data_IF_468546343636
#
_entry.id   IF_468546343636
#
_cell.length_a   1.000
_cell.length_b   1.000
_cell.length_c   1.000
_cell.angle_alpha   90.00
_cell.angle_beta   90.00
_cell.angle_gamma   90.00
#
_symmetry.space_group_name_H-M   'P 1'
#
loop_
_entity.id
_entity.type
_entity.pdbx_description
1 polymer ?
#
# COMPACT_ATOMS: atom_id res chain seq x y z
N UNK A 1 -12.93 -20.80 21.57
CA UNK A 1 -13.58 -19.51 22.97
C UNK A 1 -11.41 -18.99 23.09
N UNK A 2 -11.50 -17.72 22.56
CA UNK A 2 -9.82 -17.70 22.97
C UNK A 2 -10.11 -17.65 24.37
N UNK A 3 -9.44 -17.85 24.97
CA UNK A 3 -8.69 -17.77 26.50
C UNK A 3 -7.57 -16.80 26.75
N UNK A 4 -7.87 -15.56 26.47
CA UNK A 4 -6.86 -14.36 26.88
C UNK A 4 -6.27 -14.97 28.06
N UNK A 5 -4.83 -15.31 28.10
CA UNK A 5 -4.18 -15.35 28.85
C UNK A 5 -3.63 -14.21 29.79
N UNK A 6 -4.63 -14.09 31.16
CA UNK A 6 -4.54 -13.22 32.25
C UNK A 6 -3.42 -13.98 33.23
N UNK A 7 -2.43 -13.08 33.15
CA UNK A 7 -1.50 -13.39 34.47
C UNK A 7 -1.39 -11.95 35.62
N UNK A 8 -1.49 -12.80 36.71
CA UNK A 8 -1.65 -11.80 37.78
C UNK A 8 -0.02 -12.03 38.17
N UNK A 9 0.33 -10.66 38.50
CA UNK A 9 2.12 -10.65 38.77
C UNK A 9 2.30 -10.34 40.56
N UNK A 10 0.86 -9.96 40.71
CA UNK A 10 1.57 -9.79 42.43
C UNK A 10 -0.03 -8.97 42.57
N UNK A 11 -0.61 -9.73 44.08
CA UNK A 11 -1.54 -8.39 44.94
C UNK A 11 -1.27 -6.85 45.05
N UNK A 12 -2.41 -6.31 43.68
CA UNK A 12 -2.20 -4.65 43.37
C UNK A 12 -2.09 -4.17 42.46
N UNK A 13 -1.79 -4.82 41.37
CA UNK A 13 -1.36 -4.27 40.03
C UNK A 13 -2.57 -4.98 39.14
N UNK A 14 -2.97 -4.41 38.28
CA UNK A 14 -4.19 -4.59 36.79
C UNK A 14 -3.78 -5.90 36.12
N UNK A 15 -4.62 -6.55 35.84
CA UNK A 15 -3.36 -7.80 34.87
C UNK A 15 -3.07 -7.37 33.92
N UNK A 16 -1.80 -7.46 33.15
CA UNK A 16 -1.71 -7.19 32.15
C UNK A 16 -1.97 -8.12 31.06
N UNK A 17 -2.72 -7.43 29.89
CA UNK A 17 -3.54 -8.29 28.80
C UNK A 17 -2.06 -8.06 27.73
N UNK A 18 -1.42 -9.45 27.77
CA UNK A 18 -0.57 -9.61 26.72
C UNK A 18 -1.25 -9.40 25.42
N UNK A 19 -2.42 -10.07 25.09
CA UNK A 19 -2.68 -9.95 23.65
C UNK A 19 -3.27 -8.53 23.18
N UNK A 20 -3.04 -7.42 24.44
CA UNK A 20 -3.31 -5.86 24.45
C UNK A 20 -1.54 -5.59 24.02
N UNK A 21 -0.77 -5.77 24.63
CA UNK A 21 0.82 -5.33 24.22
C UNK A 21 0.62 -6.16 22.22
N UNK A 22 0.47 -7.63 22.53
CA UNK A 22 0.40 -7.55 21.02
C UNK A 22 -0.19 -7.07 19.80
N UNK A 23 -1.04 -6.29 20.73
CA UNK A 23 -2.03 -5.64 19.38
C UNK A 23 -1.78 -4.52 18.63
N UNK A 24 -1.52 -3.40 19.30
CA UNK A 24 -1.65 -1.92 18.11
C UNK A 24 0.12 -1.46 17.98
N UNK A 25 1.15 -1.40 18.21
CA UNK A 25 2.40 -1.04 17.75
C UNK A 25 3.20 -1.96 17.05
N UNK A 26 2.73 -3.35 16.48
CA UNK A 26 3.71 -4.38 15.76
C UNK A 26 3.09 -4.36 14.43
N UNK A 27 1.96 -4.40 13.82
CA UNK A 27 1.16 -4.88 12.90
C UNK A 27 1.45 -3.70 11.38
N UNK A 28 1.54 -2.80 11.83
CA UNK A 28 1.95 -1.89 10.50
C UNK A 28 3.57 -1.96 9.92
N UNK A 29 3.99 -1.90 11.03
CA UNK A 29 5.44 -1.92 11.27
C UNK A 29 5.96 -3.23 9.98
N UNK A 30 5.38 -4.16 10.01
CA UNK A 30 5.53 -5.59 9.53
C UNK A 30 4.92 -5.14 7.80
N UNK A 31 4.37 -4.14 7.45
CA UNK A 31 3.81 -4.31 6.09
C UNK A 31 5.04 -3.25 5.29
N UNK A 32 5.39 -2.43 6.54
CA UNK A 32 6.32 -1.25 6.21
C UNK A 32 7.73 -2.09 6.27
N UNK A 33 8.29 -2.47 6.74
CA UNK A 33 9.49 -3.14 6.57
C UNK A 33 9.68 -4.40 5.39
N UNK A 34 8.13 -5.39 5.34
CA UNK A 34 8.27 -5.87 4.04
C UNK A 34 8.41 -5.45 2.76
N UNK A 35 8.00 -3.97 2.73
CA UNK A 35 7.75 -2.76 1.27
C UNK A 35 9.17 -2.59 1.41
N UNK A 36 9.86 -2.20 2.43
CA UNK A 36 11.39 -1.55 2.68
C UNK A 36 12.25 -2.96 1.89
N UNK A 37 12.26 -4.27 2.17
CA UNK A 37 12.99 -5.44 2.19
C UNK A 37 12.50 -5.65 0.84
N UNK A 38 11.75 -5.85 0.39
CA UNK A 38 11.00 -5.77 -1.24
C UNK A 38 11.65 -4.70 -2.13
N UNK A 39 11.75 -3.76 -1.21
CA UNK A 39 12.29 -2.46 -2.45
C UNK A 39 13.86 -2.89 -2.88
N UNK A 40 14.25 -2.93 -1.77
CA UNK A 40 16.17 -3.35 -1.36
C UNK A 40 16.17 -4.68 -2.08
N UNK A 41 15.47 -5.65 -2.49
CA UNK A 41 15.80 -6.43 -2.79
C UNK A 41 15.87 -6.50 -3.92
N UNK A 42 14.53 -5.80 -4.78
CA UNK A 42 14.45 -4.82 -6.12
C UNK A 42 15.89 -4.62 -6.55
N UNK A 43 16.23 -3.64 -5.86
CA UNK A 43 17.45 -2.80 -6.56
C UNK A 43 18.65 -3.81 -5.97
N UNK A 44 19.35 -4.60 -5.42
CA UNK A 44 19.90 -5.78 -5.29
C UNK A 44 20.14 -6.60 -6.29
N UNK A 45 18.61 -7.24 -6.95
CA UNK A 45 18.90 -7.69 -7.92
C UNK A 45 18.82 -7.05 -9.40
N UNK A 46 18.45 -6.07 -9.38
CA UNK A 46 18.74 -4.93 -10.75
C UNK A 46 20.35 -4.80 -10.96
N UNK A 47 21.34 -4.24 -9.74
CA UNK A 47 22.12 -3.82 -9.86
C UNK A 47 23.17 -5.51 -10.04
N UNK A 48 22.92 -6.53 -9.88
CA UNK A 48 23.48 -8.09 -10.17
C UNK A 48 23.30 -8.64 -11.46
N UNK A 49 21.93 -8.16 -12.35
CA UNK A 49 21.39 -8.88 -13.34
C UNK A 49 21.51 -7.50 -14.76
N UNK A 50 22.44 -6.73 -14.34
CA UNK A 50 22.53 -5.20 -15.22
C UNK A 50 21.26 -4.75 -15.96
N UNK A 51 19.43 -4.90 -15.06
CA UNK A 51 18.17 -4.74 -15.24
C UNK A 51 18.25 -2.73 -14.82
N UNK A 52 17.34 -2.01 -15.27
CA UNK A 52 17.35 -0.76 -15.55
C UNK A 52 16.04 -0.47 -14.35
N UNK A 53 15.85 -0.06 -13.12
CA UNK A 53 15.12 -0.18 -11.65
C UNK A 53 14.54 1.40 -10.94
N UNK A 54 13.50 1.54 -11.39
CA UNK A 54 12.66 2.69 -10.77
C UNK A 54 11.83 2.31 -9.93
N UNK A 55 11.76 2.88 -8.70
CA UNK A 55 10.74 2.38 -7.60
C UNK A 55 10.11 3.73 -7.62
N UNK A 56 8.36 3.90 -7.41
CA UNK A 56 7.50 4.85 -6.99
C UNK A 56 6.88 4.32 -5.59
N UNK A 57 7.38 5.13 -4.74
CA UNK A 57 6.99 5.14 -3.45
C UNK A 57 5.32 6.21 -3.08
N UNK A 58 4.34 5.70 -3.44
CA UNK A 58 3.14 6.11 -3.49
C UNK A 58 2.64 6.33 -2.03
N UNK A 59 1.89 7.30 -1.12
CA UNK A 59 1.14 7.14 -0.30
C UNK A 59 -0.14 6.54 -0.23
N UNK A 60 -1.16 6.88 0.76
CA UNK A 60 -2.65 6.12 0.58
C UNK A 60 -3.18 6.87 -0.54
N UNK A 61 -3.47 6.07 -1.40
CA UNK A 61 -4.31 6.08 -2.96
C UNK A 61 -5.45 6.36 -2.66
N UNK A 62 -5.67 7.53 -2.56
CA UNK A 62 -7.70 7.89 -2.84
C UNK A 62 -7.93 7.75 -4.31
N UNK A 63 -9.17 7.40 -4.82
CA UNK A 63 -9.63 7.91 -6.03
C UNK A 63 -11.06 6.74 -6.24
N UNK A 64 -11.32 6.91 -7.48
CA UNK A 64 -12.63 5.98 -8.15
C UNK A 64 -12.13 4.83 -8.23
N UNK A 65 -12.73 3.65 -7.65
CA UNK A 65 -12.17 2.17 -7.73
C UNK A 65 -12.83 1.39 -9.33
N UNK A 66 -11.97 1.39 -10.23
CA UNK A 66 -12.29 0.10 -11.14
C UNK A 66 -12.64 -1.01 -11.30
N UNK A 67 -12.60 -1.52 -9.78
CA UNK A 67 -12.97 -3.11 -9.22
C UNK A 67 -13.79 -2.92 -8.21
N UNK A 68 -14.70 -4.02 -7.51
CA UNK A 68 -15.73 -3.79 -6.80
C UNK A 68 -15.08 -4.01 -5.33
N UNK A 69 -14.13 -4.51 -5.24
CA UNK A 69 -13.45 -4.77 -3.97
C UNK A 69 -12.82 -3.42 -2.89
N UNK A 70 -12.94 -3.33 -2.39
CA UNK A 70 -12.45 -2.01 -1.73
C UNK A 70 -10.92 -2.36 -0.98
N UNK A 71 -10.08 -1.49 -1.38
CA UNK A 71 -8.81 -1.29 -1.00
C UNK A 71 -8.41 -0.56 0.07
N UNK A 72 -7.46 -1.24 0.75
CA UNK A 72 -6.98 -0.64 2.44
C UNK A 72 -7.31 0.88 2.52
N UNK A 73 -6.89 1.71 1.49
CA UNK A 73 -6.73 3.36 1.65
C UNK A 73 -8.26 3.63 1.23
N UNK A 74 -9.18 2.99 0.70
CA UNK A 74 -10.21 3.47 0.16
C UNK A 74 -11.26 3.10 1.55
N UNK A 75 -11.19 1.86 2.07
CA UNK A 75 -11.82 1.48 3.31
C UNK A 75 -11.14 2.77 4.35
N UNK A 76 -10.03 2.64 4.80
CA UNK A 76 -9.58 4.31 5.51
C UNK A 76 -10.51 5.05 5.30
N UNK A 77 -10.98 5.86 4.44
CA UNK A 77 -11.72 7.26 3.76
C UNK A 77 -13.39 6.45 4.00
N UNK A 78 -13.99 5.12 3.74
CA UNK A 78 -15.00 5.00 4.37
C UNK A 78 -14.91 4.82 5.85
N UNK A 79 -14.20 4.94 6.39
CA UNK A 79 -14.25 4.30 7.93
C UNK A 79 -14.37 5.58 8.47
N UNK A 80 -13.49 6.88 7.88
CA UNK A 80 -13.58 8.47 8.52
C UNK A 80 -15.16 8.78 7.87
N UNK A 81 -15.82 8.25 6.76
CA UNK A 81 -17.26 8.46 6.44
C UNK A 81 -18.72 8.12 7.19
N UNK A 82 -17.85 7.24 8.19
CA UNK A 82 -18.71 6.18 8.83
C UNK A 82 -18.51 6.43 10.20
N UNK A 83 -17.86 7.25 10.76
CA UNK A 83 -17.48 7.73 11.98
C UNK A 83 -16.78 6.30 12.53
N UNK A 84 -16.10 5.35 12.10
CA UNK A 84 -15.31 4.33 12.83
C UNK A 84 -14.35 3.98 13.23
N UNK A 85 -13.86 3.90 14.64
CA UNK A 85 -12.39 4.83 15.31
C UNK A 85 -11.76 3.45 14.54
N UNK A 86 -11.87 2.15 14.63
CA UNK A 86 -11.05 0.64 14.32
C UNK A 86 -9.85 1.15 13.42
N UNK A 87 -9.65 1.80 12.79
CA UNK A 87 -8.06 2.66 12.15
C UNK A 87 -7.47 3.57 11.94
N UNK A 88 -8.12 4.29 13.28
CA UNK A 88 -7.72 5.55 13.68
C UNK A 88 -6.75 6.18 14.59
N UNK A 89 -6.98 4.49 15.31
CA UNK A 89 -5.96 4.36 16.42
C UNK A 89 -4.78 4.68 16.72
N UNK A 90 -4.03 4.06 15.39
CA UNK A 90 -2.56 3.55 15.29
C UNK A 90 -1.75 5.05 14.60
N UNK A 91 -2.54 5.73 13.45
CA UNK A 91 -1.71 7.02 13.19
C UNK A 91 -2.28 8.04 13.61
N UNK A 92 -2.29 9.49 13.60
CA UNK A 92 -2.40 10.56 13.59
C UNK A 92 -2.50 11.68 12.70
N UNK A 93 -1.65 11.12 11.26
CA UNK A 93 -1.73 12.26 10.19
C UNK A 93 -1.32 10.96 9.21
N UNK A 94 -1.83 11.11 7.47
CA UNK A 94 -1.41 10.22 6.60
C UNK A 94 -0.91 11.93 5.44
N UNK A 95 -0.26 10.82 4.64
CA UNK A 95 -0.09 11.48 3.07
C UNK A 95 -0.89 10.61 1.92
N UNK A 96 -1.53 11.46 0.99
CA UNK A 96 -2.24 11.28 0.27
C UNK A 96 -1.95 11.49 -1.38
N UNK A 97 -2.55 10.88 -2.15
CA UNK A 97 -2.45 10.40 -3.62
C UNK A 97 -3.50 10.20 -4.43
N UNK A 98 -4.15 10.72 -5.50
CA UNK A 98 -5.25 10.42 -6.40
C UNK A 98 -4.07 8.67 -7.43
N UNK A 99 -5.27 7.84 -7.14
CA UNK A 99 -5.00 6.56 -8.06
C UNK A 99 -4.60 6.84 -9.79
N UNK A 100 -5.03 7.77 -9.81
CA UNK A 100 -4.77 8.41 -11.26
C UNK A 100 -3.18 8.74 -11.69
N UNK A 101 -3.09 10.08 -11.05
CA UNK A 101 -2.36 10.43 -10.30
C UNK A 101 -0.97 9.14 -10.31
N UNK A 102 -1.35 8.76 -9.76
CA UNK A 102 -0.44 7.28 -9.11
C UNK A 102 -0.07 6.45 -10.59
N UNK A 103 -0.64 6.22 -11.49
CA UNK A 103 -0.78 5.75 -12.93
C UNK A 103 -0.20 6.56 -14.01
N UNK A 104 -0.22 7.91 -13.66
CA UNK A 104 0.47 8.88 -14.69
C UNK A 104 1.70 8.84 -14.18
N UNK A 105 2.11 8.93 -12.54
CA UNK A 105 3.44 8.59 -12.78
C UNK A 105 4.40 7.46 -12.70
N UNK A 106 3.71 6.69 -12.48
CA UNK A 106 3.89 5.40 -13.01
C UNK A 106 4.25 5.55 -14.73
N UNK A 107 3.39 5.52 -15.58
CA UNK A 107 3.92 5.71 -16.98
C UNK A 107 4.94 6.65 -16.96
N UNK A 108 5.17 7.59 -15.99
CA UNK A 108 6.13 8.70 -16.38
C UNK A 108 7.44 8.62 -15.95
N UNK A 109 7.83 8.38 -15.06
CA UNK A 109 8.65 7.32 -14.69
C UNK A 109 9.81 5.71 -15.65
N UNK A 110 8.43 5.30 -16.29
CA UNK A 110 8.76 4.17 -17.16
C UNK A 110 9.44 4.81 -18.51
N UNK A 111 8.32 5.76 -19.02
CA UNK A 111 8.83 6.61 -20.09
C UNK A 111 10.07 7.51 -20.38
N UNK A 112 10.36 7.95 -19.07
CA UNK A 112 11.34 9.53 -19.13
C UNK A 112 12.59 8.13 -19.04
N UNK A 113 13.76 8.71 -20.22
CA UNK A 113 15.16 7.84 -19.97
C UNK A 113 15.92 7.82 -19.28
N UNK A 114 16.11 8.58 -18.17
CA UNK A 114 17.25 8.66 -17.53
C UNK A 114 16.11 9.30 -15.94
N UNK A 115 15.23 8.63 -16.25
CA UNK A 115 14.36 8.32 -14.69
C UNK A 115 15.67 7.03 -13.94
N UNK A 116 15.24 7.10 -12.82
CA UNK A 116 16.43 5.85 -11.94
C UNK A 116 16.13 5.78 -10.48
N UNK A 117 16.14 5.29 -9.57
CA UNK A 117 16.33 5.03 -8.57
C UNK A 117 14.95 5.29 -8.07
N UNK A 118 14.45 5.92 -6.68
CA UNK A 118 13.54 6.06 -6.01
C UNK A 118 12.54 7.06 -6.48
N UNK A 119 10.93 7.30 -6.22
CA UNK A 119 10.27 8.44 -6.34
C UNK A 119 9.44 8.68 -5.84
N UNK A 120 9.40 10.06 -4.61
CA UNK A 120 8.03 9.40 -4.19
C UNK A 120 6.63 10.37 -4.80
N UNK A 121 5.86 9.48 -4.13
CA UNK A 121 4.55 9.61 -4.67
C UNK A 121 2.98 10.34 -4.18
N UNK A 122 3.32 11.53 -3.54
CA UNK A 122 2.81 11.63 -2.73
C UNK A 122 1.99 13.34 -2.50
N UNK A 123 1.05 13.98 -2.17
CA UNK A 123 0.57 15.14 -1.98
C UNK A 123 1.32 15.21 -0.52
N UNK A 124 1.40 16.83 0.30
CA UNK A 124 1.50 16.62 1.55
C UNK A 124 0.87 16.47 2.29
N UNK A 125 1.70 15.62 3.48
CA UNK A 125 1.03 15.10 5.01
C UNK A 125 -0.06 16.10 5.47
N UNK A 126 -1.03 15.86 6.41
CA UNK A 126 -2.18 16.10 6.81
C UNK A 126 -2.92 15.42 7.61
N UNK A 127 -2.78 16.21 8.77
CA UNK A 127 -3.33 15.78 9.81
C UNK A 127 -4.70 14.96 10.01
N UNK A 128 -5.13 13.82 10.88
CA UNK A 128 -6.95 13.80 10.77
C UNK A 128 -7.38 14.61 10.94
N UNK A 129 -7.06 15.10 11.99
CA UNK A 129 -8.18 16.05 12.50
C UNK A 129 -8.37 17.24 11.62
N UNK A 130 -7.77 17.86 10.69
CA UNK A 130 -7.91 18.55 9.23
C UNK A 130 -8.20 18.32 8.29
N UNK A 131 -8.20 16.38 8.15
CA UNK A 131 -8.80 15.92 7.44
C UNK A 131 -10.20 15.92 7.20
N UNK A 132 -10.63 15.18 8.38
CA UNK A 132 -12.04 15.56 9.18
C UNK A 132 -12.58 16.65 9.20
N UNK A 133 -12.33 17.49 9.69
CA UNK A 133 -12.92 19.07 9.50
C UNK A 133 -13.12 19.46 7.69
N UNK A 134 -12.17 18.88 7.07
CA UNK A 134 -12.52 19.32 5.54
C UNK A 134 -13.65 18.13 4.35
N UNK A 135 -13.54 17.15 5.68
CA UNK A 135 -14.61 15.88 5.25
C UNK A 135 -16.07 16.64 5.96
N UNK A 136 -16.44 17.24 6.64
CA UNK A 136 -17.69 17.75 6.97
C UNK A 136 -17.91 18.86 6.52
N UNK A 137 -17.27 19.73 5.90
CA UNK A 137 -17.22 20.61 4.83
C UNK A 137 -18.04 20.37 4.11
N UNK A 138 -17.61 19.28 3.22
CA UNK A 138 -17.54 18.59 2.03
C UNK A 138 -18.79 17.90 2.10
N UNK A 139 -19.06 17.19 3.03
CA UNK A 139 -20.06 15.96 3.04
C UNK A 139 -20.47 16.09 5.01
N UNK A 140 -21.56 17.26 4.90
CA UNK A 140 -22.04 17.41 5.81
C UNK A 140 -23.01 16.16 7.16
N UNK A 141 -23.60 15.42 5.91
CA UNK A 141 -24.74 14.40 6.27
C UNK A 141 -23.85 13.21 6.48
N UNK A 142 -23.17 13.29 6.31
CA UNK A 142 -22.12 11.94 6.81
C UNK A 142 -21.79 11.95 8.78
N UNK A 143 -21.47 10.82 9.19
CA UNK A 143 -20.86 10.45 10.35
C UNK A 143 -19.55 10.69 10.70
N UNK A 144 -18.68 11.03 11.88
CA UNK A 144 -17.68 11.39 11.68
C UNK A 144 -16.79 11.11 13.06
N UNK A 145 -15.54 10.57 13.25
CA UNK A 145 -14.61 10.01 14.60
C UNK A 145 -15.18 11.76 15.45
N UNK A 146 -15.13 11.46 16.79
CA UNK A 146 -15.12 12.52 17.80
C UNK A 146 -14.07 12.24 18.58
N UNK A 147 -13.00 11.25 18.74
CA UNK A 147 -12.03 11.11 19.76
C UNK A 147 -11.24 10.77 18.55
N UNK A 148 -10.12 11.92 18.08
CA UNK A 148 -8.83 11.76 17.08
C UNK A 148 -8.18 12.00 18.14
N UNK A 149 -6.87 11.15 18.50
CA UNK A 149 -5.59 11.06 19.02
C UNK A 149 -5.40 13.19 18.26
N UNK A 150 -4.47 13.44 19.31
CA UNK A 150 -4.47 15.14 19.29
C UNK A 150 -3.32 15.36 18.35
N UNK A 151 -3.35 16.50 17.45
CA UNK A 151 -1.89 16.61 16.48
C UNK A 151 -0.51 15.85 17.16
N UNK A 152 0.15 15.63 16.42
CA UNK A 152 1.44 15.64 16.97
C UNK A 152 2.49 16.26 15.35
N UNK A 153 3.77 16.55 15.70
CA UNK A 153 4.61 16.93 14.81
C UNK A 153 4.95 15.41 13.93
N UNK A 154 4.46 15.63 12.67
CA UNK A 154 4.72 14.30 11.46
C UNK A 154 5.64 15.19 10.38
N UNK A 155 6.61 14.24 10.07
CA UNK A 155 7.38 14.86 8.85
C UNK A 155 6.70 15.00 6.97
N UNK A 156 7.01 16.02 6.65
CA UNK A 156 6.15 16.12 5.45
C UNK A 156 7.15 15.15 3.95
N UNK A 157 6.53 14.46 3.19
CA UNK A 157 7.17 13.71 2.23
C UNK A 157 7.60 14.58 1.08
N UNK A 158 8.76 14.44 0.36
CA UNK A 158 8.86 15.36 -0.80
C UNK A 158 8.78 15.23 -1.95
N UNK A 159 7.62 15.11 -3.01
CA UNK A 159 7.74 14.45 -4.17
C UNK A 159 8.29 15.32 -5.32
N UNK A 160 9.04 16.41 -4.94
CA UNK A 160 9.98 17.41 -5.72
C UNK A 160 10.64 16.74 -6.97
N UNK A 161 11.25 15.91 -6.68
CA UNK A 161 12.17 14.59 -7.94
C UNK A 161 11.49 14.55 -9.11
N UNK A 162 9.99 13.72 -8.50
CA UNK A 162 9.12 13.44 -9.78
C UNK A 162 8.46 14.76 -10.33
N UNK A 163 8.15 15.34 -9.34
CA UNK A 163 7.15 16.93 -9.97
C UNK A 163 8.28 17.75 -11.28
N UNK A 164 9.70 17.41 -10.87
CA UNK A 164 10.81 18.04 -11.59
C UNK A 164 11.00 17.57 -12.94
N UNK A 165 10.34 16.26 -13.23
CA UNK A 165 10.10 15.51 -14.31
C UNK A 165 8.85 15.73 -15.41
N UNK A 166 8.24 16.40 -14.70
CA UNK A 166 6.88 16.80 -14.83
C UNK A 166 5.54 16.43 -14.68
N UNK A 167 5.51 15.35 -13.18
CA UNK A 167 3.96 14.61 -12.82
C UNK A 167 3.49 16.19 -11.99
N UNK A 168 2.34 15.68 -12.21
CA UNK A 168 1.34 16.52 -12.25
C UNK A 168 0.42 15.93 -11.23
N UNK A 169 -0.49 16.31 -10.12
CA UNK A 169 -0.99 16.17 -9.45
C UNK A 169 -2.72 17.08 -8.83
N UNK A 170 -3.41 16.06 -8.70
CA UNK A 170 -5.34 16.93 -8.75
C UNK A 170 -4.79 17.10 -6.92
N UNK A 171 -6.00 18.00 -6.82
CA UNK A 171 -5.98 17.98 -5.61
C UNK A 171 -6.47 17.37 -4.30
N UNK A 172 -6.06 17.45 -3.17
CA UNK A 172 -6.73 16.13 -2.43
C UNK A 172 -8.26 16.51 -2.10
N UNK A 173 -8.89 17.57 -2.09
CA UNK A 173 -10.36 18.10 -2.13
C UNK A 173 -10.42 17.36 -3.47
N UNK A 174 -9.85 17.53 -4.84
CA UNK A 174 -11.02 16.95 -5.95
C UNK A 174 -10.78 14.99 -6.05
N UNK A 175 -9.74 14.48 -5.51
CA UNK A 175 -9.68 13.32 -4.90
C UNK A 175 -10.12 12.65 -4.40
N UNK A 176 -10.68 13.17 -2.83
CA UNK A 176 -12.27 12.86 -2.21
C UNK A 176 -13.39 13.10 -2.52
N UNK A 177 -13.65 14.07 -3.50
CA UNK A 177 -15.05 14.56 -3.60
C UNK A 177 -15.02 13.17 -5.18
N UNK A 178 -14.34 12.74 -5.66
CA UNK A 178 -14.36 12.09 -6.96
C UNK A 178 -14.89 10.62 -5.92
N UNK A 179 -14.05 10.13 -5.06
CA UNK A 179 -14.24 8.72 -4.31
C UNK A 179 -15.17 8.80 -3.81
N UNK A 180 -15.56 9.80 -3.20
CA UNK A 180 -16.90 9.64 -1.87
C UNK A 180 -18.31 9.60 -2.96
N UNK A 181 -18.62 10.40 -4.09
CA UNK A 181 -19.22 10.04 -5.56
C UNK A 181 -19.61 8.71 -5.95
N UNK A 182 -17.89 8.13 -5.89
CA UNK A 182 -18.01 6.91 -6.80
C UNK A 182 -18.62 6.01 -5.73
N UNK A 183 -18.03 6.35 -4.27
CA UNK A 183 -18.51 4.98 -3.53
C UNK A 183 -20.25 4.93 -3.14
N UNK A 184 -21.12 6.24 -3.89
CA UNK A 184 -21.90 6.59 -3.30
C UNK A 184 -22.74 5.65 -4.50
N UNK A 185 -22.42 5.74 -5.96
CA UNK A 185 -22.93 5.10 -6.75
C UNK A 185 -22.78 3.81 -6.67
N UNK A 186 -21.86 2.85 -6.32
CA UNK A 186 -21.74 1.59 -5.94
C UNK A 186 -22.65 1.34 -5.52
N UNK A 187 -22.83 2.10 -3.85
CA UNK A 187 -24.04 1.93 -2.77
C UNK A 187 -25.18 1.50 -3.33
N UNK A 188 -25.75 2.72 -4.63
CA UNK A 188 -26.77 2.88 -5.20
C UNK A 188 -27.53 2.04 -5.82
N UNK A 189 -26.06 1.28 -6.93
CA UNK A 189 -26.46 -0.10 -7.94
C UNK A 189 -26.42 -1.10 -7.11
N UNK A 190 -26.08 -1.24 -5.99
CA UNK A 190 -25.90 -2.27 -5.31
C UNK A 190 -27.26 -2.33 -4.46
N UNK A 191 -28.00 -1.43 -4.17
CA UNK A 191 -29.29 -1.59 -3.63
C UNK A 191 -30.61 -2.67 -4.06
N UNK A 192 -31.27 -3.29 -3.80
CA UNK A 192 -32.20 -4.04 -4.78
C UNK A 192 -33.39 -3.28 -4.70
N UNK A 193 -32.98 -2.77 -6.61
CA UNK A 193 -34.14 -2.17 -6.79
C UNK A 193 -33.86 -2.07 -8.39
N UNK A 194 -35.25 -2.08 -9.33
CA UNK A 194 -34.72 -2.66 -10.91
C UNK A 194 -34.03 -1.80 -11.53
N UNK A 195 -33.41 -2.20 -12.58
CA UNK A 195 -32.07 -1.81 -13.22
C UNK A 195 -32.61 -0.91 -14.27
N UNK A 196 -32.20 0.33 -14.19
CA UNK A 196 -31.86 1.45 -15.55
C UNK A 196 -30.68 1.14 -15.79
N UNK A 197 -30.37 0.75 -16.59
CA UNK A 197 -28.55 0.37 -17.52
C UNK A 197 -28.23 2.42 -17.30
N UNK A 198 -27.40 3.10 -17.06
CA UNK A 198 -27.13 4.18 -17.81
C UNK A 198 -25.36 4.18 -17.46
N UNK A 199 -24.74 3.97 -18.78
CA UNK A 199 -23.83 3.87 -19.60
C UNK A 199 -22.98 4.86 -19.14
N UNK A 200 -21.72 4.35 -18.18
CA UNK A 200 -20.62 5.89 -17.94
C UNK A 200 -20.16 6.11 -19.53
N UNK A 201 -20.03 7.10 -19.79
CA UNK A 201 -19.47 7.74 -21.01
C UNK A 201 -17.49 7.48 -21.15
N UNK A 202 -17.45 6.76 -21.57
CA UNK A 202 -16.07 6.45 -21.67
C UNK A 202 -14.97 7.54 -22.34
N UNK A 203 -14.14 8.40 -21.82
CA UNK A 203 -13.18 9.42 -22.24
C UNK A 203 -12.35 8.92 -23.41
N UNK A 204 -12.90 8.88 -25.10
CA UNK A 204 -11.50 8.07 -25.78
C UNK A 204 -10.35 9.67 -25.45
N UNK A 205 -9.38 8.40 -25.79
CA UNK A 205 -7.87 8.66 -25.52
C UNK A 205 -7.54 8.28 -26.83
N UNK A 206 -6.79 8.72 -27.87
CA UNK A 206 -6.28 8.05 -28.85
C UNK A 206 -4.50 8.53 -28.77
N UNK A 207 -4.46 7.04 -28.45
CA UNK A 207 -2.77 6.80 -28.64
C UNK A 207 -2.90 5.89 -29.90
N UNK A 208 -1.57 6.27 -30.59
CA UNK A 208 -1.40 5.54 -31.89
C UNK A 208 -0.49 4.63 -31.87
N UNK A 209 0.02 4.47 -30.98
CA UNK A 209 1.06 3.04 -30.87
C UNK A 209 0.16 1.84 -29.78
N UNK A 210 0.29 1.12 -30.64
CA UNK A 210 -0.23 -0.47 -30.25
C UNK A 210 0.29 -0.62 -28.94
N UNK A 211 0.17 -0.07 -27.64
CA UNK A 211 0.50 -0.80 -26.57
C UNK A 211 0.17 -2.17 -25.67
N UNK A 212 0.49 -2.96 -26.06
CA UNK A 212 -0.45 -4.45 -25.54
C UNK A 212 0.51 -4.85 -23.47
N UNK A 213 -0.98 -4.40 -23.20
CA UNK A 213 -0.65 -4.69 -21.79
C UNK A 213 -1.09 -6.05 -21.24
N UNK A 214 0.13 -6.52 -20.43
CA UNK A 214 -0.54 -7.68 -19.93
C UNK A 214 -0.16 -7.67 -18.15
N UNK A 215 -1.48 -8.30 -17.96
CA UNK A 215 -1.94 -8.66 -16.37
C UNK A 215 -1.81 -9.59 -15.81
N UNK A 216 -0.92 -9.66 -14.95
CA UNK A 216 -1.07 -10.93 -14.11
C UNK A 216 -1.72 -10.91 -13.11
N UNK A 217 -2.72 -11.88 -12.75
CA UNK A 217 -3.92 -11.86 -11.33
C UNK A 217 -4.20 -13.13 -11.47
N UNK A 218 -4.59 -13.46 -9.89
CA UNK A 218 -4.77 -14.93 -9.41
C UNK A 218 -6.33 -15.00 -10.09
N UNK A 219 -6.86 -14.70 -10.99
CA UNK A 219 -7.92 -14.77 -11.13
C UNK A 219 -8.87 -14.08 -12.49
N UNK A 220 -9.55 -14.42 -13.55
CA UNK A 220 -9.90 -14.02 -14.36
C UNK A 220 -11.28 -13.33 -14.11
N UNK A 221 -12.04 -13.44 -13.14
CA UNK A 221 -13.45 -12.96 -13.07
C UNK A 221 -13.37 -11.50 -11.89
N UNK A 222 -12.39 -11.49 -11.07
CA UNK A 222 -11.86 -10.10 -10.34
C UNK A 222 -11.51 -9.58 -11.10
N UNK A 223 -11.01 -9.36 -12.35
CA UNK A 223 -10.66 -8.66 -13.70
C UNK A 223 -11.64 -8.35 -14.82
N UNK A 224 -12.77 -8.97 -14.98
CA UNK A 224 -13.65 -8.83 -16.05
C UNK A 224 -14.19 -7.56 -16.22
N UNK A 225 -14.17 -6.72 -15.07
CA UNK A 225 -14.16 -5.67 -15.45
C UNK A 225 -13.12 -4.62 -16.44
N UNK A 226 -11.91 -4.95 -16.28
CA UNK A 226 -10.94 -4.82 -17.54
C UNK A 226 -10.85 -4.92 -18.85
N UNK A 227 -12.10 -6.21 -19.00
CA UNK A 227 -12.52 -6.64 -20.51
C UNK A 227 -13.45 -5.62 -21.12
N UNK A 228 -13.95 -4.80 -20.13
CA UNK A 228 -15.17 -3.97 -20.59
C UNK A 228 -14.16 -2.46 -20.87
N UNK A 229 -13.19 -2.22 -20.71
CA UNK A 229 -12.49 -0.94 -20.78
C UNK A 229 -12.24 -0.51 -22.39
N UNK A 230 -12.25 0.94 -23.04
CA UNK A 230 -12.30 1.42 -23.71
C UNK A 230 -10.88 0.16 -25.23
N UNK A 231 -10.89 -0.17 -25.80
CA UNK A 231 -9.88 -0.95 -26.40
C UNK A 231 -9.03 -2.25 -25.68
N UNK A 232 -9.79 -2.47 -24.60
CA UNK A 232 -9.32 -3.56 -24.12
C UNK A 232 -8.95 -4.60 -24.72
N UNK A 233 -9.73 -4.93 -26.06
CA UNK A 233 -9.96 -6.13 -26.94
C UNK A 233 -8.62 -6.10 -27.47
N UNK A 234 -8.30 -4.78 -27.89
CA UNK A 234 -6.96 -4.96 -28.85
C UNK A 234 -5.19 -3.94 -27.90
N UNK A 235 -5.84 -4.06 -26.62
CA UNK A 235 -4.42 -3.51 -25.91
C UNK A 235 -4.20 -4.25 -24.49
N UNK A 236 -5.25 -5.32 -24.24
CA UNK A 236 -5.21 -5.81 -22.95
C UNK A 236 -5.36 -7.10 -23.00
N UNK A 237 -4.41 -8.08 -22.63
CA UNK A 237 -4.46 -9.43 -22.57
C UNK A 237 -4.00 -9.83 -20.95
N UNK A 238 -4.97 -10.43 -20.41
CA UNK A 238 -5.18 -10.83 -19.01
C UNK A 238 -4.31 -12.61 -18.48
N UNK A 239 -3.26 -12.44 -17.52
CA UNK A 239 -3.04 -13.58 -17.62
C UNK A 239 -3.20 -14.17 -16.37
N UNK A 240 -3.72 -15.38 -16.46
CA UNK A 240 -3.50 -15.40 -14.52
C UNK A 240 -2.65 -16.49 -14.28
N UNK A 241 -2.15 -16.04 -13.09
CA UNK A 241 -0.76 -16.03 -12.37
C UNK A 241 -0.75 -15.48 -10.71
N UNK A 242 0.05 -16.63 -10.25
CA UNK A 242 0.27 -16.51 -8.86
C UNK A 242 2.02 -15.98 -8.61
N UNK A 243 2.24 -14.70 -7.61
CA UNK A 243 3.83 -14.53 -8.15
C UNK A 243 4.58 -15.41 -7.44
N UNK A 244 4.11 -16.71 -6.81
CA UNK A 244 4.72 -17.72 -6.49
C UNK A 244 4.88 -18.86 -7.35
N UNK A 245 4.15 -18.60 -9.02
CA UNK A 245 4.10 -19.54 -10.09
C UNK A 245 5.58 -19.06 -10.98
N UNK A 246 6.37 -19.32 -10.57
CA UNK A 246 7.83 -18.65 -11.61
C UNK A 246 7.03 -19.12 -13.25
N UNK A 247 7.15 -20.39 -13.12
CA UNK A 247 6.87 -20.72 -14.71
C UNK A 247 5.70 -19.72 -15.28
N UNK A 248 4.57 -19.53 -14.73
CA UNK A 248 3.09 -18.38 -15.45
C UNK A 248 3.77 -17.47 -15.40
N UNK A 249 4.95 -16.58 -14.68
CA UNK A 249 5.02 -15.14 -14.42
C UNK A 249 6.39 -14.98 -15.96
N UNK A 250 6.72 -16.25 -16.45
CA UNK A 250 8.05 -16.18 -17.27
C UNK A 250 7.23 -16.17 -18.43
N UNK A 251 6.44 -16.90 -18.41
CA UNK A 251 5.66 -17.33 -19.90
C UNK A 251 4.93 -15.64 -20.37
N UNK A 252 4.37 -14.87 -19.05
CA UNK A 252 3.74 -14.07 -19.46
C UNK A 252 4.77 -12.76 -19.70
N UNK A 253 5.70 -12.53 -19.44
CA UNK A 253 6.83 -11.46 -19.06
C UNK A 253 7.74 -11.71 -20.89
N UNK A 254 7.50 -12.95 -21.05
CA UNK A 254 8.45 -13.53 -22.29
C UNK A 254 7.42 -12.35 -23.76
N UNK A 255 8.59 -11.37 -23.87
CA UNK A 255 8.10 -10.91 -25.34
C UNK A 255 7.65 -9.43 -24.95
N UNK A 256 7.55 -9.10 -23.33
CA UNK A 256 7.30 -7.62 -23.21
C UNK A 256 8.58 -6.33 -23.33
N UNK A 257 8.64 -5.15 -23.41
CA UNK A 257 9.51 -4.64 -23.12
C UNK A 257 10.22 -4.07 -21.69
N UNK A 258 9.02 -3.42 -21.05
CA UNK A 258 8.76 -3.34 -19.87
C UNK A 258 7.74 -4.22 -18.55
N UNK A 259 8.18 -4.22 -17.31
CA UNK A 259 7.35 -4.52 -16.28
C UNK A 259 7.17 -3.78 -15.78
N UNK A 260 5.90 -3.45 -14.76
CA UNK A 260 5.12 -2.08 -13.71
C UNK A 260 5.05 -3.63 -12.90
N UNK A 261 5.82 -3.70 -11.72
CA UNK A 261 5.85 -4.61 -10.44
C UNK A 261 4.68 -4.01 -9.14
N UNK A 262 3.58 -4.36 -9.89
CA UNK A 262 2.62 -3.50 -8.83
C UNK A 262 2.48 -4.31 -7.25
N UNK A 263 1.99 -5.74 -7.73
CA UNK A 263 1.29 -6.43 -6.93
C UNK A 263 2.61 -6.97 -5.70
N UNK A 264 2.10 -7.26 -4.51
CA UNK A 264 2.42 -7.21 -3.33
C UNK A 264 1.53 -7.44 -2.12
N UNK A 265 1.41 -8.37 -1.05
CA UNK A 265 0.52 -8.94 -0.05
C UNK A 265 0.62 -7.59 1.30
N UNK A 266 -0.71 -7.26 1.16
CA UNK A 266 -1.49 -5.99 2.08
C UNK A 266 -1.79 -6.92 3.38
N UNK A 267 -1.24 -7.12 4.47
CA UNK A 267 -2.08 -7.19 5.41
C UNK A 267 -1.17 -6.81 6.40
N UNK A 268 -2.29 -5.99 7.37
CA UNK A 268 -2.45 -5.42 8.14
C UNK A 268 -3.23 -5.31 9.50
N UNK A 269 -3.71 -6.69 9.92
CA UNK A 269 -4.90 -7.24 10.38
C UNK A 269 -4.75 -8.55 10.47
N UNK A 270 -4.60 -9.58 11.82
CA UNK A 270 -5.18 -10.73 11.96
C UNK A 270 -4.34 -11.69 10.82
N UNK A 271 -2.73 -11.16 11.55
CA UNK A 271 -1.47 -11.61 10.77
C UNK A 271 -0.72 -12.63 11.79
N UNK A 272 -0.59 -14.09 11.86
CA UNK A 272 -0.12 -14.73 12.94
C UNK A 272 1.36 -14.63 12.88
N UNK A 273 1.95 -15.15 11.47
CA UNK A 273 3.31 -15.32 11.36
C UNK A 273 3.63 -13.79 9.98
N UNK A 274 4.36 -12.85 10.38
CA UNK A 274 4.57 -11.90 9.79
C UNK A 274 5.39 -12.47 8.67
N UNK A 275 6.40 -12.77 8.85
CA UNK A 275 7.80 -13.48 8.07
C UNK A 275 7.50 -14.60 6.78
N UNK A 276 6.19 -15.36 7.44
CA UNK A 276 5.76 -15.99 6.59
C UNK A 276 4.83 -15.90 5.71
N UNK A 277 4.20 -15.04 6.22
CA UNK A 277 2.54 -14.55 5.43
C UNK A 277 2.88 -13.16 5.30
N UNK A 278 3.53 -12.43 5.13
CA UNK A 278 4.21 -10.90 4.80
C UNK A 278 4.99 -10.90 3.65
N UNK A 279 6.61 -11.10 4.56
CA UNK A 279 7.80 -10.84 3.99
C UNK A 279 8.15 -11.77 3.35
N UNK A 280 7.81 -12.83 3.13
CA UNK A 280 7.77 -13.97 2.65
C UNK A 280 7.90 -14.15 1.54
N UNK A 281 6.40 -14.21 1.34
CA UNK A 281 5.95 -14.08 -0.32
C UNK A 281 6.30 -12.50 -0.89
N UNK A 282 6.49 -11.62 -0.24
CA UNK A 282 6.62 -9.90 -0.80
C UNK A 282 7.86 -10.35 -1.52
N UNK A 283 9.29 -11.03 -0.82
CA UNK A 283 10.20 -11.50 -1.14
C UNK A 283 10.91 -12.07 -2.42
N UNK A 284 10.13 -13.22 -2.31
CA UNK A 284 9.87 -14.19 -3.82
C UNK A 284 8.92 -13.74 -4.56
N UNK A 285 7.96 -12.80 -4.63
CA UNK A 285 7.41 -12.65 -5.61
C UNK A 285 8.29 -11.42 -6.63
N UNK A 286 8.73 -10.83 -5.82
CA UNK A 286 9.90 -9.50 -6.07
C UNK A 286 11.06 -10.63 -7.16
N UNK A 287 11.58 -11.30 -6.08
CA UNK A 287 13.24 -12.13 -7.02
C UNK A 287 12.21 -13.28 -7.77
N UNK A 288 11.28 -13.29 -7.96
CA UNK A 288 10.31 -14.58 -9.23
C UNK A 288 10.52 -13.75 -10.59
N UNK A 289 9.51 -11.83 -10.35
CA UNK A 289 10.01 -11.14 -11.16
C UNK A 289 11.01 -11.06 -11.92
N UNK A 290 11.69 -9.95 -10.91
CA UNK A 290 13.14 -10.14 -11.34
C UNK A 290 13.99 -11.36 -12.28
N UNK A 291 13.92 -12.63 -11.96
CA UNK A 291 14.38 -13.63 -12.62
C UNK A 291 13.91 -13.88 -13.63
N UNK A 292 12.72 -13.23 -14.48
CA UNK A 292 11.81 -13.91 -15.11
C UNK A 292 12.23 -12.43 -16.29
N UNK A 293 12.24 -11.44 -15.65
CA UNK A 293 13.10 -10.10 -16.29
C UNK A 293 14.28 -10.37 -17.08
N UNK A 294 15.25 -10.75 -16.43
CA UNK A 294 16.45 -11.55 -17.02
C UNK A 294 16.74 -11.98 -17.72
N UNK A 295 15.81 -13.39 -17.50
CA UNK A 295 15.87 -14.09 -18.89
C UNK A 295 15.27 -13.77 -20.20
N UNK A 296 14.25 -12.93 -19.64
CA UNK A 296 13.66 -12.79 -21.30
C UNK A 296 13.74 -11.12 -21.94
N UNK A 297 14.97 -10.45 -21.26
CA UNK A 297 15.78 -9.41 -22.03
C UNK A 297 14.89 -8.49 -21.67
N UNK A 298 14.47 -7.95 -20.50
CA UNK A 298 13.60 -6.67 -20.07
C UNK A 298 14.48 -5.70 -19.55
N UNK A 299 14.02 -4.56 -20.31
CA UNK A 299 15.43 -3.47 -20.56
C UNK A 299 14.60 -2.89 -18.65
N UNK A 300 13.38 -2.71 -18.66
CA UNK A 300 12.94 -1.85 -17.46
C UNK A 300 12.45 -2.15 -16.95
N UNK A 301 12.07 -2.24 -15.49
CA UNK A 301 11.12 -2.67 -14.42
C UNK A 301 10.79 -1.61 -13.38
N UNK A 302 9.36 -0.82 -13.75
CA UNK A 302 9.20 0.21 -12.47
C UNK A 302 8.24 -0.90 -11.54
N UNK A 303 9.12 -0.41 -10.38
CA UNK A 303 8.80 -1.42 -8.71
C UNK A 303 7.69 -0.25 -7.97
N UNK A 304 6.24 -0.65 -7.70
CA UNK A 304 5.91 -0.30 -6.68
C UNK A 304 6.13 -0.51 -5.11
N UNK A 305 6.90 0.80 -4.89
CA UNK A 305 7.13 0.29 -2.99
C UNK A 305 5.75 0.78 -2.26
N UNK A 306 6.51 1.75 -1.31
CA UNK A 306 5.71 2.54 -0.48
C UNK A 306 5.90 3.24 -0.13
N UNK A 307 5.63 4.73 0.37
CA UNK A 307 5.91 5.57 1.86
C UNK A 307 6.07 5.08 2.75
N UNK A 308 5.27 3.68 2.96
CA UNK A 308 5.90 2.87 4.28
C UNK A 308 7.17 2.27 4.01
N UNK A 309 7.92 2.69 2.84
CA UNK A 309 8.99 2.26 3.11
C UNK A 309 10.31 3.40 3.54
N UNK A 310 9.81 4.27 4.43
CA UNK A 310 10.61 5.55 4.15
C UNK A 310 10.18 5.94 5.37
N UNK A 311 8.48 6.49 6.03
CA UNK A 311 8.26 7.13 6.92
C UNK A 311 8.48 6.50 8.52
N UNK A 312 9.21 5.75 8.68
CA UNK A 312 9.15 4.84 10.02
C UNK A 312 10.69 5.07 10.12
N UNK A 313 11.04 6.19 10.87
CA UNK A 313 12.59 6.56 11.14
C UNK A 313 12.27 7.56 12.76
N UNK A 314 12.65 6.43 13.92
CA UNK A 314 12.53 6.99 15.21
C UNK A 314 13.61 8.43 15.47
N UNK A 315 14.29 8.15 14.81
CA UNK A 315 15.87 9.49 14.96
C UNK A 315 15.53 10.44 14.08
N UNK A 316 14.62 10.45 12.98
CA UNK A 316 14.62 11.19 12.47
C UNK A 316 14.39 12.77 12.54
N UNK A 317 14.89 13.61 12.82
CA UNK A 317 14.17 15.11 13.27
C UNK A 317 12.85 15.64 12.91
N UNK A 318 12.12 15.71 13.63
CA UNK A 318 10.68 16.09 13.74
C UNK A 318 10.88 17.45 12.93
N UNK A 319 9.79 17.71 11.88
CA UNK A 319 9.27 18.84 10.88
C UNK A 319 9.75 18.99 10.04
N UNK A 320 11.14 18.45 9.55
CA UNK A 320 11.92 17.74 8.33
C UNK A 320 11.45 17.06 7.61
N UNK A 321 11.65 17.86 6.36
CA UNK A 321 11.05 16.70 5.03
C UNK A 321 11.77 15.51 4.88
N UNK A 322 11.33 14.37 4.94
CA UNK A 322 11.77 13.33 3.92
C UNK A 322 11.53 13.38 2.63
N UNK A 323 12.51 12.98 2.23
CA UNK A 323 13.02 12.37 0.64
C UNK A 323 13.54 11.21 0.44
N UNK A 324 13.57 10.89 -1.65
CA UNK A 324 13.93 9.59 -1.82
C UNK A 324 14.88 9.10 -1.09
N UNK A 325 16.11 9.24 -0.58
CA UNK A 325 16.97 9.32 0.11
C UNK A 325 16.96 8.76 1.68
N UNK A 326 15.89 8.82 2.12
CA UNK A 326 15.26 8.34 3.31
C UNK A 326 14.98 7.10 3.03
N UNK A 327 15.39 6.24 4.11
CA UNK A 327 14.80 4.93 4.57
C UNK A 327 14.31 4.80 5.43
N UNK A 328 13.24 3.46 5.70
CA UNK A 328 12.70 2.92 7.17
C UNK A 328 13.67 2.74 7.95
N UNK A 329 13.42 2.44 8.98
CA UNK A 329 14.39 1.89 9.82
C UNK A 329 14.20 0.74 10.50
N UNK A 330 14.64 -0.24 9.79
CA UNK A 330 14.70 -1.42 10.14
C UNK A 330 14.78 -2.34 11.58
N UNK A 331 15.74 -1.76 11.72
CA UNK A 331 15.73 -2.80 13.26
C UNK A 331 14.91 -1.95 14.45
N UNK A 332 14.30 -0.93 14.54
CA UNK A 332 13.29 -0.25 15.09
C UNK A 332 12.05 -0.92 14.71
N UNK A 333 11.96 -1.24 13.44
CA UNK A 333 10.83 -1.92 12.89
C UNK A 333 10.72 -3.79 13.47
N UNK A 334 12.06 -4.68 13.92
CA UNK A 334 12.32 -5.96 14.46
C UNK A 334 12.14 -5.82 15.51
N UNK A 335 12.70 -4.25 16.47
CA UNK A 335 13.05 -4.74 18.11
C UNK A 335 11.68 -4.78 18.33
N UNK A 336 10.33 -3.98 18.05
CA UNK A 336 9.28 -4.92 18.63
C UNK A 336 9.08 -5.94 19.20
N UNK A 337 9.81 -7.15 18.83
CA UNK A 337 10.14 -8.52 18.97
C UNK A 337 11.03 -8.49 20.44
N UNK A 338 12.06 -7.68 20.41
CA UNK A 338 12.98 -8.09 21.59
C UNK A 338 12.80 -7.40 22.71
N UNK A 339 11.98 -6.41 23.05
CA UNK A 339 11.43 -5.61 24.23
C UNK A 339 10.34 -6.31 25.00
N UNK A 340 9.73 -7.56 24.11
CA UNK A 340 8.62 -8.54 24.57
C UNK A 340 9.55 -9.63 25.40
N UNK A 341 10.55 -9.82 24.85
CA UNK A 341 11.33 -11.14 25.15
C UNK A 341 12.38 -10.31 25.93
N UNK A 342 12.72 -9.38 26.11
CA UNK A 342 13.30 -8.79 27.50
C UNK A 342 12.59 -8.60 28.43
N UNK A 343 11.31 -8.28 28.45
CA UNK A 343 10.53 -8.12 29.20
C UNK A 343 10.25 -9.31 30.35
N UNK A 344 10.31 -10.03 29.47
CA UNK A 344 9.43 -11.40 30.30
C UNK A 344 10.99 -12.21 31.09
N UNK A 345 12.48 -11.83 30.19
CA UNK A 345 13.41 -12.27 31.15
C UNK A 345 14.00 -12.02 32.09
N UNK A 346 13.37 -9.86 32.04
CA UNK A 346 14.20 -9.52 33.39
C UNK A 346 13.14 -9.95 34.34
N UNK A 347 12.03 -10.35 34.39
CA UNK A 347 11.19 -10.61 35.45
C UNK A 347 10.97 -11.89 35.69
N UNK A 348 11.85 -13.12 35.21
CA UNK A 348 11.69 -14.18 35.40
C UNK A 348 10.90 -15.31 35.00
N UNK A 349 10.38 -14.49 33.98
CA UNK A 349 9.26 -15.40 33.46
C UNK A 349 9.69 -15.95 32.03
N UNK A 350 10.05 -17.66 32.20
CA UNK A 350 10.79 -17.76 31.17
C UNK A 350 9.52 -18.65 30.14
N UNK A 351 9.59 -18.27 29.34
CA UNK A 351 8.45 -18.47 27.94
C UNK A 351 9.63 -19.03 27.01
N UNK A 352 9.19 -20.17 26.90
CA UNK A 352 9.92 -21.41 25.43
C UNK A 352 9.16 -20.09 24.65
N UNK A 353 10.66 -20.48 23.65
CA UNK A 353 10.15 -19.87 22.20
C UNK A 353 8.79 -20.79 21.86
N UNK A 354 8.72 -21.89 21.69
CA UNK A 354 7.26 -22.59 21.45
C UNK A 354 6.15 -22.00 22.25
N UNK A 355 6.05 -21.44 22.86
CA UNK A 355 5.04 -20.61 23.71
C UNK A 355 4.47 -19.39 23.00
N UNK A 356 5.88 -18.85 22.76
CA UNK A 356 5.88 -17.48 21.91
C UNK A 356 4.95 -17.40 20.52
N UNK A 357 5.86 -18.72 19.52
CA UNK A 357 5.05 -18.67 18.41
C UNK A 357 3.65 -19.68 17.77
N UNK A 358 3.13 -20.26 19.02
CA UNK A 358 1.84 -20.67 19.45
C UNK A 358 0.52 -19.64 18.27
#
# INVERSE_FOLDING_TARGET
MSDSLMFSITDGEPPLNIGMLRSNVGREKWYCLSKTMAEREAFKLAQENGLDVVTLCPSLVFGPLLQSNVNYSSLLLINFLKGSPELIETSRSGAFVDVRDVADALLLVYETPNASGRYICSLNQMQYTDLIDMLKNMYPSFKYPNNIPDKNEANDLSSEKLKKIGWKCRTLKETIDDSVKYYQEVTRRNSPSPIKDKEAKANTFQDKDMNRILILSNGSEKNAHLRKMDKAAENLQLFKADLLDYNAIEAAIFGCEGVFHVASPVILSGISNPEVELIRPALLGTRNIFKACSKTNIKRVVVVSSNAAIAINPDWPHGTIMDERCWLDEDFCRESEVIIFLYFHIRGVFLSISDIIG
#
